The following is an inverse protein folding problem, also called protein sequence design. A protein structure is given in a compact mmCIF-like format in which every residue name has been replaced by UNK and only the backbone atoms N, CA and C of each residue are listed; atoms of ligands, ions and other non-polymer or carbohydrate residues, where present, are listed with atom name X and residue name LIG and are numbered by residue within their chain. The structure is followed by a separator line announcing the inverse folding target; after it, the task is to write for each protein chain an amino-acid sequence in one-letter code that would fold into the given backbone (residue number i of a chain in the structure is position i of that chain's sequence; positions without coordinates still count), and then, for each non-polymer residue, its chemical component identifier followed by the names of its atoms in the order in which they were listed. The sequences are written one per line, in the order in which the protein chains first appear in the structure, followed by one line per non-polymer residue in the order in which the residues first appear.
data_IF_875694850492
#
_entry.id   IF_875694850492
#
_cell.length_a   1.000
_cell.length_b   1.000
_cell.length_c   1.000
_cell.angle_alpha   90.00
_cell.angle_beta   90.00
_cell.angle_gamma   90.00
#
_symmetry.space_group_name_H-M   'P 1'
#
loop_
_entity.id
_entity.type
_entity.pdbx_description
1 polymer ?
#
# COMPACT_ATOMS: atom_id res chain seq x y z
N UNK A 1 -6.64 -16.03 -1.69
CA UNK A 1 -6.43 -14.92 -2.03
C UNK A 1 -7.26 -13.76 -2.06
N UNK A 2 -6.33 -12.39 -1.85
CA UNK A 2 -7.08 -10.86 -2.32
C UNK A 2 -5.79 -10.35 -2.98
N UNK A 3 -5.03 -10.57 -2.70
CA UNK A 3 -3.96 -9.63 -3.06
C UNK A 3 -2.15 -10.21 -2.23
N UNK A 4 -1.18 -9.92 -2.61
CA UNK A 4 0.01 -10.29 -1.93
C UNK A 4 0.95 -9.27 -2.12
N UNK A 5 2.15 -8.98 -1.23
CA UNK A 5 3.27 -8.15 -0.81
C UNK A 5 4.06 -9.51 -0.70
N UNK A 6 4.98 -9.70 -1.55
CA UNK A 6 5.84 -10.89 -1.21
C UNK A 6 5.08 -11.91 -0.75
N UNK A 7 5.49 -12.52 0.08
CA UNK A 7 5.15 -13.57 0.75
C UNK A 7 3.89 -12.80 2.27
N UNK A 8 3.60 -11.84 2.32
CA UNK A 8 2.21 -11.34 3.28
C UNK A 8 1.06 -11.64 2.28
N UNK A 9 0.28 -12.42 2.40
CA UNK A 9 -0.68 -12.65 1.70
C UNK A 9 -2.22 -12.11 2.43
N UNK A 10 -2.87 -10.65 1.89
CA UNK A 10 -3.75 -10.26 2.41
C UNK A 10 -5.32 -11.08 1.64
N UNK A 11 -5.86 -11.46 3.11
CA UNK A 11 -7.23 -12.70 3.15
C UNK A 11 -8.06 -12.59 4.48
N UNK A 12 -9.00 -13.06 4.30
CA UNK A 12 -10.17 -13.13 5.06
C UNK A 12 -9.65 -13.49 6.58
N UNK A 13 -8.34 -14.15 6.77
CA UNK A 13 -7.71 -15.20 7.39
C UNK A 13 -6.32 -13.73 8.35
N UNK A 14 -6.06 -13.24 7.24
CA UNK A 14 -5.05 -12.23 7.92
C UNK A 14 -4.93 -10.88 8.00
N UNK A 15 -5.01 -9.83 7.00
CA UNK A 15 -5.29 -8.99 6.66
C UNK A 15 -6.30 -8.36 5.18
N UNK A 16 -7.72 -8.80 5.93
CA UNK A 16 -8.51 -8.67 4.71
C UNK A 16 -8.43 -6.82 4.19
N UNK A 17 -8.24 -6.89 2.97
CA UNK A 17 -8.85 -5.62 2.23
C UNK A 17 -9.84 -5.52 1.55
N UNK A 18 -9.96 -4.32 1.90
CA UNK A 18 -11.55 -3.37 1.34
C UNK A 18 -11.66 -2.52 0.47
N UNK A 19 -10.12 -1.61 -0.10
CA UNK A 19 -10.43 -0.79 -0.85
C UNK A 19 -8.71 -0.45 -1.18
N UNK A 20 -8.81 -0.55 -2.30
CA UNK A 20 -7.26 -0.20 -3.22
C UNK A 20 -7.57 1.14 -3.90
N UNK A 21 -6.64 2.40 -3.50
CA UNK A 21 -6.29 3.77 -3.95
C UNK A 21 -5.29 3.62 -4.90
N UNK A 22 -5.07 4.05 -6.52
CA UNK A 22 -3.86 4.00 -6.72
C UNK A 22 -3.36 5.89 -7.33
N UNK A 23 -2.36 6.33 -7.26
CA UNK A 23 -2.05 7.51 -7.17
C UNK A 23 -0.83 7.02 -8.33
N UNK A 24 -1.09 7.84 -9.69
CA UNK A 24 0.13 7.53 -10.36
C UNK A 24 0.56 9.22 -11.51
N UNK A 25 1.44 9.48 -10.68
CA UNK A 25 2.07 10.86 -11.24
C UNK A 25 3.11 10.81 -12.73
N UNK A 26 2.51 11.78 -13.79
CA UNK A 26 3.44 11.96 -14.93
C UNK A 26 4.38 13.35 -14.69
N UNK A 27 5.48 13.09 -14.89
CA UNK A 27 6.69 14.85 -14.98
C UNK A 27 6.54 15.03 -16.29
N UNK A 28 5.68 16.07 -16.09
CA UNK A 28 5.59 17.36 -17.59
C UNK A 28 6.13 18.71 -17.09
N UNK A 29 7.53 18.83 -18.25
CA UNK A 29 8.21 20.31 -17.81
C UNK A 29 6.90 21.29 -18.87
N UNK A 30 6.77 21.98 -18.34
CA UNK A 30 6.08 23.28 -18.80
C UNK A 30 7.15 24.11 -19.54
N UNK A 31 6.59 24.95 -20.88
CA UNK A 31 7.11 25.88 -21.28
C UNK A 31 6.13 27.61 -21.30
N UNK A 32 5.98 28.24 -21.00
CA UNK A 32 5.04 29.07 -21.98
C UNK A 32 5.27 29.76 -22.93
N UNK A 33 3.59 30.03 -23.87
CA UNK A 33 4.31 30.33 -24.93
C UNK A 33 3.12 31.69 -25.56
N UNK A 34 3.88 32.94 -26.05
CA UNK A 34 3.01 34.12 -26.08
C UNK A 34 1.90 33.75 -27.10
N UNK A 35 0.73 33.91 -26.83
CA UNK A 35 -0.91 33.89 -27.50
C UNK A 35 -0.76 32.17 -27.56
N UNK A 36 -0.55 31.19 -27.13
CA UNK A 36 -0.94 30.25 -27.11
C UNK A 36 -0.48 29.41 -26.03
N UNK A 37 -1.08 28.15 -25.84
CA UNK A 37 -1.51 27.55 -24.48
C UNK A 37 0.62 27.21 -24.51
N UNK A 38 0.78 26.76 -23.06
CA UNK A 38 2.27 26.61 -22.77
C UNK A 38 2.06 25.08 -23.54
N UNK A 39 3.74 24.59 -23.86
CA UNK A 39 4.06 23.88 -24.16
C UNK A 39 4.02 22.72 -23.29
N UNK A 40 4.20 21.74 -23.35
CA UNK A 40 4.04 20.35 -22.06
C UNK A 40 5.10 19.60 -22.45
N UNK A 41 6.42 18.87 -22.44
CA UNK A 41 6.88 17.50 -22.76
C UNK A 41 6.92 16.40 -21.79
N UNK A 42 6.46 15.40 -21.60
CA UNK A 42 6.61 14.54 -20.88
C UNK A 42 8.23 14.07 -20.76
N UNK A 43 8.79 14.10 -19.57
CA UNK A 43 9.98 14.04 -18.91
C UNK A 43 10.48 12.71 -17.85
N UNK A 44 9.36 11.84 -17.93
CA UNK A 44 9.37 10.77 -16.96
C UNK A 44 8.28 10.38 -16.48
N UNK A 45 8.26 9.42 -15.28
CA UNK A 45 7.08 8.51 -14.69
C UNK A 45 7.62 9.48 -13.24
N UNK A 46 6.57 10.37 -12.74
CA UNK A 46 6.38 10.33 -11.44
C UNK A 46 6.34 9.13 -10.23
N UNK A 47 5.84 9.89 -9.03
CA UNK A 47 5.49 8.91 -7.97
C UNK A 47 4.44 8.25 -8.31
N UNK A 48 4.44 6.27 -7.95
CA UNK A 48 3.21 5.87 -8.08
C UNK A 48 3.24 5.32 -6.95
N UNK A 49 2.13 5.71 -5.75
CA UNK A 49 1.68 5.38 -4.66
C UNK A 49 0.55 4.24 -4.11
N UNK A 50 0.34 3.44 -3.69
CA UNK A 50 -0.97 2.26 -3.38
C UNK A 50 -1.09 2.86 -2.07
N UNK A 51 -2.48 2.92 -1.96
CA UNK A 51 -3.49 2.92 -0.37
C UNK A 51 -3.84 1.51 -0.21
N UNK A 52 -3.83 0.81 0.65
CA UNK A 52 -4.68 -0.16 0.87
C UNK A 52 -5.47 -0.27 2.61
N UNK A 53 -6.47 0.17 2.40
CA UNK A 53 -7.07 -0.02 3.86
C UNK A 53 -7.63 -1.03 3.96
N UNK A 54 -8.01 -1.55 5.28
CA UNK A 54 -9.23 -2.57 5.85
C UNK A 54 -9.31 -2.72 6.84
N UNK A 55 -9.97 -3.79 7.44
CA UNK A 55 -10.04 -3.79 8.88
C UNK A 55 -9.83 -5.09 9.17
N UNK A 56 -9.35 -5.25 10.52
CA UNK A 56 -9.24 -6.32 11.07
C UNK A 56 -10.12 -6.58 12.45
N UNK A 57 -11.15 -7.30 13.09
CA UNK A 57 -11.60 -7.84 13.94
C UNK A 57 -11.48 -9.14 14.30
N UNK A 58 -10.74 -9.53 15.12
CA UNK A 58 -10.54 -11.04 15.54
C UNK A 58 -11.54 -11.94 15.81
N UNK A 59 -12.05 -11.45 16.17
CA UNK A 59 -13.32 -12.03 16.80
C UNK A 59 -14.41 -12.79 15.47
N UNK A 60 -14.29 -12.58 14.11
CA UNK A 60 -15.11 -12.13 13.07
C UNK A 60 -13.97 -12.60 11.88
N UNK A 61 -12.61 -11.82 11.86
CA UNK A 61 -11.98 -11.65 10.55
C UNK A 61 -11.23 -11.15 10.27
N UNK A 62 -9.55 -11.69 9.94
CA UNK A 62 -8.50 -11.10 10.34
C UNK A 62 -7.97 -11.74 11.51
N UNK A 63 -6.63 -10.90 11.93
CA UNK A 63 -5.61 -11.20 12.83
C UNK A 63 -4.70 -10.24 12.65
N UNK A 64 -5.19 -9.65 14.01
CA UNK A 64 -3.65 -8.61 14.47
C UNK A 64 -2.43 -8.85 14.58
N UNK A 65 -2.29 -10.23 14.55
CA UNK A 65 -0.39 -10.69 14.38
C UNK A 65 -0.09 -9.91 13.19
N UNK A 66 -0.92 -10.06 12.07
CA UNK A 66 -1.14 -9.98 10.46
C UNK A 66 -0.70 -8.18 10.27
N UNK A 67 -0.86 -7.31 11.53
CA UNK A 67 -0.65 -6.00 11.39
C UNK A 67 0.75 -5.76 12.07
N UNK A 68 0.92 -6.23 12.74
CA UNK A 68 2.54 -6.88 13.36
C UNK A 68 3.81 -6.62 12.59
N UNK A 69 2.99 -7.77 11.24
CA UNK A 69 3.62 -8.49 10.64
C UNK A 69 4.45 -7.76 9.00
N UNK A 70 3.41 -6.47 9.16
CA UNK A 70 3.13 -5.72 8.48
C UNK A 70 3.55 -4.53 8.54
N UNK A 71 3.79 -4.58 9.86
CA UNK A 71 4.69 -3.02 10.78
C UNK A 71 6.41 -3.53 10.86
N UNK A 72 6.48 -5.22 10.74
CA UNK A 72 8.29 -5.26 10.61
C UNK A 72 8.65 -5.63 9.41
N UNK A 73 7.67 -5.84 8.69
CA UNK A 73 8.12 -5.41 7.28
C UNK A 73 8.35 -4.06 6.73
N UNK A 74 7.40 -3.35 7.17
CA UNK A 74 7.90 -1.80 7.11
C UNK A 74 9.23 -1.26 7.45
N UNK A 75 9.89 -2.03 8.71
CA UNK A 75 10.73 -1.51 9.50
C UNK A 75 12.07 -2.22 9.03
N UNK A 76 11.83 -3.44 8.41
CA UNK A 76 12.74 -4.18 7.07
C UNK A 76 13.26 -3.17 6.18
N UNK A 77 12.30 -2.34 5.29
CA UNK A 77 13.02 -1.37 4.38
C UNK A 77 12.83 -1.67 3.38
N UNK A 78 12.67 -3.22 3.18
CA UNK A 78 12.93 -3.61 2.00
C UNK A 78 11.48 -3.23 0.67
N UNK A 79 12.31 -3.58 -0.09
CA UNK A 79 11.46 -3.29 -1.47
C UNK A 79 10.44 -4.91 -1.63
N UNK A 80 9.15 -4.91 -1.89
CA UNK A 80 8.26 -6.31 -2.20
C UNK A 80 7.26 -5.92 -3.28
N UNK A 81 7.41 -7.28 -4.24
CA UNK A 81 6.24 -7.52 -4.76
C UNK A 81 4.86 -7.45 -5.13
N UNK A 82 4.57 -6.76 -5.74
CA UNK A 82 2.73 -6.33 -5.04
C UNK A 82 1.80 -7.45 -6.15
N UNK A 83 1.27 -8.01 -5.57
CA UNK A 83 -0.03 -8.98 -6.84
C UNK A 83 -1.19 -8.82 -6.65
N UNK A 84 -2.16 -8.86 -7.31
CA UNK A 84 -3.51 -9.27 -6.16
C UNK A 84 -4.30 -10.66 -6.98
N UNK A 85 -5.01 -11.01 -6.34
CA UNK A 85 -5.35 -12.34 -6.40
C UNK A 85 -5.87 -13.01 -8.05
N UNK A 86 -6.00 -11.70 -8.65
CA UNK A 86 -6.52 -12.25 -10.54
C UNK A 86 -4.85 -12.62 -11.29
N UNK A 87 -3.92 -12.57 -10.42
CA UNK A 87 -2.47 -12.57 -10.93
C UNK A 87 -1.47 -11.36 -11.86
N UNK A 88 -2.32 -9.97 -11.67
CA UNK A 88 -1.60 -8.56 -11.92
C UNK A 88 -0.24 -8.33 -10.99
N UNK A 89 0.49 -8.34 -11.80
CA UNK A 89 1.53 -7.74 -11.17
C UNK A 89 1.76 -6.11 -11.28
N UNK A 90 2.01 -5.53 -10.11
CA UNK A 90 1.64 -4.02 -10.01
C UNK A 90 3.11 -3.69 -9.90
N UNK A 91 4.44 -4.46 -9.71
CA UNK A 91 5.59 -4.07 -9.29
C UNK A 91 6.34 -3.78 -8.00
N UNK A 92 7.40 -3.33 -7.49
CA UNK A 92 7.77 -3.58 -6.47
C UNK A 92 7.63 -2.50 -6.02
N UNK A 93 7.03 -2.35 -4.58
CA UNK A 93 7.17 -1.09 -3.35
C UNK A 93 7.25 -1.37 -1.60
N UNK A 94 8.03 -0.18 -1.26
CA UNK A 94 8.47 -0.32 -0.18
C UNK A 94 6.88 0.04 0.95
N UNK A 95 7.12 0.08 1.74
CA UNK A 95 5.93 0.30 2.66
C UNK A 95 6.66 1.50 3.71
N UNK A 96 5.39 3.00 2.59
CA UNK A 96 5.98 4.01 3.43
C UNK A 96 5.57 4.69 4.76
N UNK A 97 4.25 3.96 4.81
CA UNK A 97 3.69 4.39 6.21
C UNK A 97 2.40 2.98 6.40
N UNK A 98 1.84 2.91 7.83
CA UNK A 98 0.95 1.99 8.02
C UNK A 98 0.55 2.67 9.28
N UNK A 99 -0.57 3.09 9.20
CA UNK A 99 -1.77 3.84 10.05
C UNK A 99 -2.69 3.07 10.85
N UNK A 100 -3.57 2.99 11.95
CA UNK A 100 -3.94 1.81 13.07
C UNK A 100 -5.28 2.83 13.58
N UNK A 101 -6.21 2.24 13.73
CA UNK A 101 -7.06 2.95 14.46
C UNK A 101 -7.84 1.25 14.99
N UNK A 102 -7.27 1.71 16.78
CA UNK A 102 -7.79 0.58 17.41
C UNK A 102 -8.81 1.02 17.78
N UNK A 103 -9.84 -0.13 18.56
CA UNK A 103 -11.23 0.44 18.88
C UNK A 103 -11.51 -0.86 19.68
N UNK A 104 -12.79 -0.50 20.85
CA UNK A 104 -13.52 -1.47 21.43
C UNK A 104 -12.49 -2.37 22.25
N UNK A 105 -11.76 -2.29 23.14
CA UNK A 105 -10.47 -2.33 23.76
C UNK A 105 -11.07 -3.88 25.08
N UNK A 106 -10.68 -4.62 24.91
CA UNK A 106 -11.07 -5.70 26.23
C UNK A 106 -10.71 -4.73 27.66
N UNK A 107 -11.05 -5.46 28.56
CA UNK A 107 -10.15 -5.04 29.53
C UNK A 107 -8.65 -4.92 30.18
N UNK A 108 -7.86 -6.16 29.31
CA UNK A 108 -6.68 -6.12 29.08
C UNK A 108 -5.76 -5.29 27.98
N UNK A 109 -6.31 -4.10 27.85
CA UNK A 109 -5.85 -3.42 26.42
C UNK A 109 -5.93 -3.83 25.12
N UNK A 110 -6.65 -5.23 24.78
CA UNK A 110 -6.48 -5.58 23.38
C UNK A 110 -7.75 -5.30 22.49
N UNK A 111 -7.52 -4.65 21.22
CA UNK A 111 -8.48 -3.90 20.58
C UNK A 111 -9.43 -4.98 20.00
N UNK A 112 -10.54 -5.39 19.59
CA UNK A 112 -11.14 -5.92 19.12
C UNK A 112 -11.71 -5.72 17.78
N UNK A 113 -11.14 -4.21 16.66
CA UNK A 113 -11.26 -4.09 15.80
C UNK A 113 -10.04 -3.15 15.76
N UNK A 114 -9.38 -3.18 14.30
CA UNK A 114 -8.00 -2.44 13.67
C UNK A 114 -8.68 -1.93 12.52
N UNK A 115 -8.94 -0.47 12.03
CA UNK A 115 -8.76 -0.38 11.13
C UNK A 115 -7.37 0.49 10.72
N UNK A 116 -7.02 -0.03 9.27
CA UNK A 116 -5.77 0.13 8.53
C UNK A 116 -5.77 0.50 7.38
N UNK A 117 -4.38 1.55 7.40
CA UNK A 117 -3.93 2.41 5.73
C UNK A 117 -3.22 2.22 5.98
N UNK A 118 -2.24 1.57 4.70
CA UNK A 118 -0.92 0.87 4.43
C UNK A 118 -0.81 1.62 3.42
N UNK A 119 0.33 3.12 3.40
CA UNK A 119 0.59 3.28 2.18
C UNK A 119 2.15 2.67 1.72
N UNK A 120 2.19 2.41 0.01
CA UNK A 120 2.98 1.61 -0.54
C UNK A 120 3.62 2.41 -1.49
N UNK A 121 5.24 2.54 -1.58
CA UNK A 121 5.47 3.87 -2.67
C UNK A 121 6.37 2.58 -3.51
N UNK A 122 5.97 2.87 -4.83
CA UNK A 122 6.79 2.21 -5.67
C UNK A 122 8.74 2.53 -5.83
N UNK A 123 8.88 1.56 -6.33
CA UNK A 123 10.44 1.65 -6.51
C UNK A 123 10.72 1.23 -7.88
N UNK A 124 11.78 2.03 -8.43
CA UNK A 124 12.43 0.89 -9.48
C UNK A 124 13.01 -0.41 -9.66
N UNK A 125 12.56 -1.52 -10.26
CA UNK A 125 12.86 -2.82 -10.37
C UNK A 125 14.18 -3.09 -10.37
N UNK A 126 15.11 -2.24 -10.43
CA UNK A 126 16.27 -2.35 -9.96
C UNK A 126 16.76 -2.68 -8.73
N UNK A 127 15.56 -2.29 -7.42
CA UNK A 127 16.16 -2.31 -6.08
C UNK A 127 15.64 -3.70 -5.55
N UNK A 128 15.32 -4.26 -6.68
CA UNK A 128 14.86 -6.02 -6.66
C UNK A 128 16.50 -7.04 -7.36
N UNK A 129 17.49 -6.22 -7.60
CA UNK A 129 19.03 -6.81 -7.97
C UNK A 129 19.69 -7.16 -7.16
#
# INVERSE_FOLDING_TARGET
MMMSLDQFVFSLTSAPLKELQRQRNWKHRTSSRVGARDSSQFVGVGDDTITLTGTVAPESVGSIASIKELATMGDAGDAYVLVDGAGNVYGAFTIDSLNETQTYHTAEGIPRKIEFSLTLKRVDDEALS
#
